data_IF_467149149047
#
_entry.id   IF_467149149047
#
_cell.length_a   1.000
_cell.length_b   1.000
_cell.length_c   1.000
_cell.angle_alpha   90.00
_cell.angle_beta   90.00
_cell.angle_gamma   90.00
#
_symmetry.space_group_name_H-M   'P 1'
#
loop_
_entity.id
_entity.type
_entity.pdbx_description
1 polymer ?
#
# COMPACT_ATOMS: atom_id res chain seq x y z
N UNK A 1 11.88 -19.84 2.33
CA UNK A 1 10.74 -18.57 2.86
C UNK A 1 11.04 -17.57 1.72
N UNK A 2 9.53 -17.86 1.42
CA UNK A 2 9.49 -17.16 0.38
C UNK A 2 7.51 -16.21 0.63
N UNK A 3 6.99 -15.77 -0.42
CA UNK A 3 5.66 -15.52 -0.35
C UNK A 3 4.49 -16.41 -0.36
N UNK A 4 3.25 -16.58 -0.18
CA UNK A 4 2.97 -17.70 0.32
C UNK A 4 2.29 -17.78 -1.54
N UNK A 5 2.14 -19.36 -1.79
CA UNK A 5 1.78 -19.88 -3.35
C UNK A 5 0.91 -18.64 -3.84
N UNK A 6 -0.09 -19.26 -2.70
CA UNK A 6 -1.83 -18.24 -3.63
C UNK A 6 -1.50 -16.69 -3.64
N UNK A 7 -0.60 -16.34 -3.20
CA UNK A 7 -0.02 -14.97 -3.38
C UNK A 7 0.37 -14.92 -4.43
N UNK A 8 1.47 -15.74 -4.71
CA UNK A 8 2.70 -15.58 -6.07
C UNK A 8 1.57 -16.01 -7.52
N UNK A 9 0.36 -16.69 -7.21
CA UNK A 9 -0.25 -17.13 -8.27
C UNK A 9 -0.98 -15.90 -8.67
N UNK A 10 -1.44 -15.29 -7.94
CA UNK A 10 -2.12 -13.87 -7.76
C UNK A 10 -1.95 -13.16 -8.28
N UNK A 11 0.03 -12.59 -8.56
CA UNK A 11 0.28 -11.75 -9.10
C UNK A 11 1.36 -12.19 -10.77
N UNK A 12 1.71 -13.40 -10.51
CA UNK A 12 2.15 -14.16 -11.62
C UNK A 12 1.33 -13.70 -12.93
N UNK A 13 -0.24 -13.80 -13.09
CA UNK A 13 -1.28 -13.33 -13.79
C UNK A 13 -0.92 -11.64 -14.67
N UNK A 14 0.11 -10.78 -14.23
CA UNK A 14 0.33 -9.55 -14.50
C UNK A 14 -0.22 -8.56 -15.09
N UNK A 15 -1.70 -8.52 -14.12
CA UNK A 15 -2.60 -7.75 -13.93
C UNK A 15 -2.67 -6.46 -13.03
N UNK A 16 -1.23 -6.59 -11.81
CA UNK A 16 -1.22 -5.45 -11.39
C UNK A 16 -1.05 -3.93 -11.90
N UNK A 17 -0.34 -3.89 -12.92
CA UNK A 17 0.13 -2.54 -13.26
C UNK A 17 -1.44 -1.78 -13.87
N UNK A 18 -2.48 -2.69 -14.40
CA UNK A 18 -3.32 -1.99 -14.83
C UNK A 18 -4.40 -1.88 -13.92
N UNK A 19 -4.13 -2.39 -12.26
CA UNK A 19 -4.97 -2.21 -11.13
C UNK A 19 -4.77 -0.60 -10.96
N UNK A 20 -4.10 0.29 -10.90
CA UNK A 20 -3.65 1.84 -10.65
C UNK A 20 -4.31 2.52 -11.47
N UNK A 21 -5.02 2.13 -12.36
CA UNK A 21 -4.53 3.24 -14.27
C UNK A 21 -6.05 3.33 -14.14
N UNK A 22 -7.06 2.58 -13.64
CA UNK A 22 -8.48 2.98 -13.63
C UNK A 22 -8.87 3.13 -12.18
N UNK A 23 -10.17 3.80 -12.05
CA UNK A 23 -11.34 3.49 -10.78
C UNK A 23 -10.75 4.08 -9.52
N UNK A 24 -11.23 2.72 -8.94
CA UNK A 24 -10.34 3.22 -7.36
C UNK A 24 -9.07 2.84 -7.26
N UNK A 25 -8.11 1.88 -7.99
CA UNK A 25 -6.96 2.10 -8.06
C UNK A 25 -6.26 3.66 -8.32
N UNK A 26 -6.78 4.03 -9.44
CA UNK A 26 -6.10 5.46 -10.27
C UNK A 26 -6.82 6.44 -8.35
N UNK A 27 -7.60 6.36 -8.04
CA UNK A 27 -7.66 7.38 -6.94
C UNK A 27 -6.47 7.05 -5.51
N UNK A 28 -6.32 5.98 -5.28
CA UNK A 28 -5.26 5.13 -4.42
C UNK A 28 -3.85 5.63 -4.37
N UNK A 29 -3.42 5.69 -6.13
CA UNK A 29 -2.22 6.67 -6.66
C UNK A 29 -2.24 7.57 -6.78
N UNK A 30 -3.25 8.65 -6.52
CA UNK A 30 -3.32 10.43 -6.86
C UNK A 30 -2.77 10.46 -5.25
N UNK A 31 -3.78 9.79 -5.08
CA UNK A 31 -3.72 10.15 -3.07
C UNK A 31 -2.39 9.57 -2.81
N UNK A 32 -1.94 8.85 -2.81
CA UNK A 32 -0.20 8.51 -2.11
C UNK A 32 0.99 8.87 -3.25
N UNK A 33 0.73 9.95 -4.37
CA UNK A 33 1.26 10.77 -4.63
C UNK A 33 1.16 11.75 -3.84
N UNK A 34 -0.43 12.58 -3.89
CA UNK A 34 0.04 13.78 -2.77
C UNK A 34 0.48 13.55 -1.45
N UNK A 35 -0.27 12.76 -0.67
CA UNK A 35 0.58 12.52 0.36
C UNK A 35 2.26 12.67 0.57
N UNK A 36 2.73 11.35 -0.76
CA UNK A 36 4.03 10.95 -0.38
C UNK A 36 4.95 12.09 -0.47
N UNK A 37 4.60 12.82 -1.41
CA UNK A 37 5.18 14.12 -1.76
C UNK A 37 5.28 15.70 -1.47
N UNK A 38 4.13 15.55 -0.26
CA UNK A 38 4.39 16.70 1.11
C UNK A 38 5.14 16.33 1.93
N UNK A 39 5.99 14.89 1.88
CA UNK A 39 6.66 14.27 3.38
C UNK A 39 8.32 13.46 2.59
N UNK A 40 7.88 13.62 1.67
CA UNK A 40 9.54 13.26 0.69
C UNK A 40 10.80 14.72 0.59
N UNK A 41 11.18 14.11 0.85
CA UNK A 41 13.07 14.82 0.79
C UNK A 41 13.29 16.06 -0.61
N UNK A 42 13.54 16.87 -0.82
CA UNK A 42 14.20 17.49 -2.22
C UNK A 42 14.77 16.32 -2.92
N UNK A 43 14.72 16.29 -4.32
CA UNK A 43 15.21 15.42 -5.42
C UNK A 43 16.65 16.18 -5.56
N UNK A 44 17.37 15.24 -5.75
CA UNK A 44 17.65 13.93 -5.56
C UNK A 44 17.63 13.16 -4.33
N UNK A 45 16.73 12.23 -3.88
CA UNK A 45 16.67 11.57 -2.36
C UNK A 45 17.09 9.85 -2.66
N UNK A 46 17.39 9.32 -2.42
CA UNK A 46 17.95 7.81 -2.98
C UNK A 46 16.39 6.96 -1.67
N UNK A 47 15.55 6.47 -2.49
CA UNK A 47 14.81 5.78 -2.26
C UNK A 47 14.45 4.28 -2.28
N UNK A 48 13.94 2.99 -1.51
CA UNK A 48 14.20 2.21 -1.62
C UNK A 48 12.42 1.57 -1.19
N UNK A 49 11.84 1.26 -2.49
CA UNK A 49 10.42 0.84 -2.86
C UNK A 49 10.55 -0.67 -2.46
N UNK A 50 10.23 -1.22 -1.33
CA UNK A 50 9.93 -2.72 -0.85
C UNK A 50 8.63 -3.30 -1.20
N UNK A 51 8.42 -4.38 -2.02
CA UNK A 51 7.91 -4.72 -2.27
C UNK A 51 6.77 -4.00 -3.48
N UNK A 52 7.17 -3.28 -4.29
CA UNK A 52 7.22 -2.17 -5.36
C UNK A 52 6.15 -2.91 -6.44
N UNK A 53 6.13 -4.20 -6.31
CA UNK A 53 5.45 -4.61 -7.64
C UNK A 53 5.69 -4.57 -9.08
N UNK A 54 5.53 -4.01 -10.04
CA UNK A 54 5.83 -3.64 -11.45
C UNK A 54 6.33 -3.00 -11.73
N UNK A 55 6.13 -1.51 -10.08
CA UNK A 55 7.26 -0.65 -10.38
C UNK A 55 6.25 0.51 -10.69
N UNK A 56 4.55 0.54 -9.85
CA UNK A 56 4.52 1.57 -9.97
C UNK A 56 4.34 3.06 -9.75
N UNK A 57 4.93 2.68 -8.34
CA UNK A 57 5.54 4.05 -7.60
C UNK A 57 7.15 4.53 -7.72
N UNK A 58 7.70 3.44 -7.85
CA UNK A 58 8.87 3.57 -8.81
C UNK A 58 9.50 4.70 -10.06
N UNK A 59 8.43 4.12 -10.94
CA UNK A 59 8.16 5.07 -12.02
C UNK A 59 7.96 6.91 -11.88
N UNK A 60 7.08 7.01 -10.85
CA UNK A 60 6.95 8.50 -10.80
C UNK A 60 7.76 8.99 -9.54
N UNK A 61 8.16 8.05 -9.33
CA UNK A 61 9.19 8.59 -8.03
C UNK A 61 10.55 9.15 -8.90
N UNK A 62 10.81 7.63 -9.91
CA UNK A 62 11.95 8.27 -10.96
C UNK A 62 11.77 9.53 -11.74
N UNK A 63 10.72 9.83 -12.26
CA UNK A 63 10.05 11.58 -12.74
C UNK A 63 10.66 12.13 -12.28
N UNK A 64 9.96 12.24 -10.84
CA UNK A 64 10.27 13.48 -9.86
C UNK A 64 11.33 13.57 -9.97
N UNK A 65 12.86 12.63 -10.12
CA UNK A 65 13.77 13.46 -10.18
C UNK A 65 14.97 12.33 -9.14
N UNK A 66 14.09 11.09 -8.32
CA UNK A 66 14.84 11.08 -7.25
C UNK A 66 15.57 9.48 -7.86
N UNK A 67 16.60 8.89 -7.19
CA UNK A 67 17.19 7.12 -6.83
C UNK A 67 16.27 6.96 -6.58
N UNK A 68 16.11 5.84 -7.46
CA UNK A 68 15.02 4.79 -6.50
C UNK A 68 15.30 3.45 -6.55
N UNK A 69 15.42 2.58 -5.99
CA UNK A 69 15.95 1.16 -6.21
C UNK A 69 14.65 0.04 -5.88
N UNK A 70 13.92 -0.72 -6.55
CA UNK A 70 13.18 -1.42 -6.27
C UNK A 70 13.17 -3.33 -5.47
N UNK A 71 12.79 -3.29 -4.57
CA UNK A 71 12.83 -4.94 -4.30
C UNK A 71 11.44 -5.17 -4.41
N UNK A 72 11.15 -6.78 -5.24
CA UNK A 72 10.33 -7.21 -4.94
C UNK A 72 10.26 -9.04 -5.25
N UNK A 73 9.57 -10.09 -4.08
CA UNK A 73 10.04 -11.44 -4.22
C UNK A 73 9.70 -12.10 -5.70
N UNK A 74 8.32 -11.57 -5.99
CA UNK A 74 8.27 -11.48 -7.62
C UNK A 74 9.25 -12.20 -8.54
N UNK A 75 9.64 -12.62 -9.22
CA UNK A 75 10.93 -12.08 -10.60
C UNK A 75 10.23 -11.48 -12.02
N UNK A 76 8.78 -11.48 -11.86
CA UNK A 76 8.15 -11.12 -13.15
C UNK A 76 7.82 -10.00 -13.00
N UNK A 77 7.74 -9.00 -11.72
CA UNK A 77 7.97 -7.95 -11.19
C UNK A 77 8.85 -7.10 -11.13
N UNK A 78 10.14 -7.80 -10.64
CA UNK A 78 11.53 -7.28 -10.88
C UNK A 78 11.86 -6.96 -12.30
N UNK A 79 11.28 -7.91 -13.31
CA UNK A 79 12.02 -7.93 -14.70
C UNK A 79 10.94 -6.75 -15.50
N UNK A 80 9.82 -6.21 -15.11
CA UNK A 80 9.01 -5.18 -15.40
C UNK A 80 9.46 -3.65 -14.98
N UNK A 81 9.79 -3.81 -13.37
CA UNK A 81 9.98 -3.03 -13.06
C UNK A 81 11.85 -2.41 -13.40
N UNK A 82 12.45 -3.29 -13.93
CA UNK A 82 13.83 -3.21 -14.72
C UNK A 82 13.72 -2.33 -16.21
N UNK A 83 12.96 -2.81 -16.48
CA UNK A 83 12.15 -1.58 -17.92
C UNK A 83 12.45 -0.69 -17.98
N UNK A 84 11.94 -0.10 -16.35
CA UNK A 84 11.44 1.02 -16.36
C UNK A 84 12.70 2.22 -16.15
N UNK A 85 12.70 3.46 -16.91
CA UNK A 85 13.74 4.73 -17.06
C UNK A 85 13.56 5.15 -15.72
N UNK A 86 15.30 4.97 -15.30
CA UNK A 86 15.58 5.30 -13.76
C UNK A 86 15.19 4.68 -12.70
N UNK A 87 14.90 3.38 -13.00
CA UNK A 87 14.46 2.71 -12.02
C UNK A 87 15.57 1.90 -12.17
N UNK A 88 16.24 0.91 -11.02
CA UNK A 88 16.77 -0.30 -10.99
C UNK A 88 15.58 -1.60 -10.16
N UNK A 89 15.47 -2.53 -10.12
CA UNK A 89 14.71 -3.69 -9.56
C UNK A 89 15.71 -5.12 -9.26
N UNK A 90 15.64 -5.24 -7.80
CA UNK A 90 16.27 -6.92 -7.89
C UNK A 90 15.50 -7.44 -6.73
N UNK A 91 15.40 -8.82 -6.72
CA UNK A 91 14.88 -9.87 -6.35
C UNK A 91 15.06 -9.76 -4.65
N UNK A 92 14.24 -10.02 -3.38
CA UNK A 92 14.32 -9.64 -2.02
C UNK A 92 13.10 -10.03 -1.37
N UNK A 93 13.12 -9.80 -0.02
CA UNK A 93 11.97 -9.99 1.15
C UNK A 93 12.15 -9.02 1.46
N UNK A 94 10.93 -8.57 2.09
CA UNK A 94 10.75 -7.26 2.64
C UNK A 94 11.51 -7.90 4.45
N UNK A 95 11.09 -8.98 4.55
CA UNK A 95 11.82 -8.88 6.00
C UNK A 95 13.32 -9.53 6.37
N UNK A 96 14.09 -9.54 5.34
CA UNK A 96 15.45 -9.12 4.96
C UNK A 96 16.04 -8.94 4.15
N UNK A 97 16.34 -7.81 3.73
CA UNK A 97 16.71 -6.43 3.04
C UNK A 97 18.20 -6.69 2.57
N UNK A 98 18.87 -7.07 1.45
CA UNK A 98 20.32 -6.82 0.74
C UNK A 98 21.10 -5.52 0.91
N UNK A 99 20.16 -4.53 1.62
CA UNK A 99 20.67 -3.26 1.83
C UNK A 99 21.53 -2.82 2.70
N UNK A 100 22.68 -2.08 3.35
CA UNK A 100 23.28 -1.84 4.16
C UNK A 100 22.37 -1.05 5.09
N UNK A 101 22.89 -1.01 6.55
CA UNK A 101 22.17 0.26 7.17
C UNK A 101 22.13 1.41 6.79
N UNK A 102 21.12 2.04 7.20
CA UNK A 102 21.46 3.68 6.90
C UNK A 102 21.93 3.72 5.48
N UNK A 103 21.22 3.44 4.48
CA UNK A 103 21.68 3.76 3.04
C UNK A 103 20.81 4.48 2.24
N UNK A 104 19.55 4.61 2.78
CA UNK A 104 18.09 5.27 2.33
C UNK A 104 17.77 7.06 2.83
N UNK A 105 17.12 7.90 1.91
CA UNK A 105 16.60 8.60 3.01
C UNK A 105 15.03 8.39 2.94
N UNK A 106 14.72 7.51 1.95
CA UNK A 106 13.24 7.00 2.35
C UNK A 106 13.17 5.55 1.78
N UNK A 107 12.24 4.89 2.36
CA UNK A 107 11.89 3.53 2.28
C UNK A 107 10.23 3.24 2.49
N UNK A 108 9.64 2.92 1.23
CA UNK A 108 8.73 2.47 1.15
C UNK A 108 8.05 0.89 1.36
N UNK A 109 6.93 0.86 2.34
CA UNK A 109 6.27 -0.75 1.97
C UNK A 109 5.38 -0.26 1.80
N UNK A 110 4.95 0.18 0.51
CA UNK A 110 3.47 -0.05 0.26
C UNK A 110 2.65 -0.84 -0.73
N UNK A 111 3.59 -2.30 -0.60
CA UNK A 111 3.06 -3.38 -0.94
C UNK A 111 3.07 -5.05 0.26
N UNK A 112 4.07 -4.80 0.74
CA UNK A 112 4.50 -6.07 1.60
C UNK A 112 3.48 -6.34 3.14
N UNK A 113 3.18 -5.24 4.02
CA UNK A 113 2.78 -5.70 5.16
C UNK A 113 1.11 -6.54 4.95
N UNK A 114 0.23 -6.36 4.18
CA UNK A 114 -0.91 -7.03 4.06
C UNK A 114 -0.49 -8.62 3.85
N UNK A 115 0.56 -8.60 3.06
CA UNK A 115 0.45 -9.71 2.22
C UNK A 115 1.50 -10.87 3.63
N UNK A 116 1.83 -10.29 4.58
CA UNK A 116 2.55 -10.87 5.99
C UNK A 116 1.41 -11.45 7.00
N UNK A 117 0.76 -12.25 6.81
CA UNK A 117 -0.21 -12.75 7.94
C UNK A 117 0.17 -12.60 9.41
N UNK A 118 1.43 -12.95 9.80
CA UNK A 118 2.30 -13.47 11.03
C UNK A 118 2.38 -11.67 11.30
N UNK A 119 2.15 -11.65 12.60
CA UNK A 119 2.50 -10.01 13.37
C UNK A 119 4.13 -9.93 13.50
N UNK A 120 4.81 -11.10 13.73
CA UNK A 120 6.46 -11.37 13.74
C UNK A 120 6.80 -10.83 12.14
N UNK A 121 6.36 -11.87 11.22
CA UNK A 121 6.65 -11.15 10.04
C UNK A 121 6.43 -9.92 9.62
N UNK A 122 5.39 -9.28 10.08
CA UNK A 122 4.86 -8.03 9.22
C UNK A 122 6.16 -6.90 10.22
N UNK A 123 6.40 -7.03 11.68
CA UNK A 123 7.39 -6.84 12.69
C UNK A 123 8.57 -6.50 11.79
N UNK A 124 9.13 -7.43 11.59
CA UNK A 124 10.40 -8.36 10.64
C UNK A 124 10.49 -7.29 9.42
N UNK A 125 9.97 -7.02 8.41
CA UNK A 125 9.62 -6.07 7.43
C UNK A 125 9.79 -4.56 7.67
N UNK A 126 8.55 -4.46 9.11
CA UNK A 126 8.99 -2.45 9.90
C UNK A 126 10.40 -2.54 10.24
N UNK A 127 11.07 -3.31 10.94
CA UNK A 127 12.73 -2.91 11.22
C UNK A 127 13.41 -3.45 10.11
N UNK A 128 13.46 -4.00 9.37
CA UNK A 128 14.18 -3.89 8.28
C UNK A 128 14.22 -2.61 7.17
N UNK A 129 13.03 -1.96 7.34
CA UNK A 129 12.48 -0.66 6.85
C UNK A 129 13.59 0.68 7.84
N UNK A 130 13.24 0.22 8.59
CA UNK A 130 13.84 0.73 10.18
C UNK A 130 15.55 1.33 10.23
N UNK A 131 15.82 -0.14 10.15
CA UNK A 131 17.17 -0.47 9.40
C UNK A 131 17.89 0.13 8.70
N UNK A 132 17.39 -0.06 6.84
CA UNK A 132 18.15 0.65 6.07
C UNK A 132 17.78 2.31 5.86
N UNK A 133 16.77 2.62 6.93
CA UNK A 133 16.63 4.30 6.29
C UNK A 133 18.07 4.82 7.38
N UNK A 134 18.04 6.05 7.05
CA UNK A 134 18.92 6.67 7.71
C UNK A 134 18.29 7.86 8.77
N UNK A 135 19.33 7.87 9.82
CA UNK A 135 18.73 8.68 11.07
C UNK A 135 17.87 9.89 10.49
N UNK A 136 16.84 10.51 10.46
CA UNK A 136 15.79 11.21 10.31
C UNK A 136 14.97 10.96 9.24
N UNK A 137 15.41 9.68 8.40
CA UNK A 137 14.75 9.40 6.98
C UNK A 137 13.43 9.28 6.88
N UNK A 138 12.52 9.19 5.83
CA UNK A 138 11.31 8.43 6.20
C UNK A 138 11.03 7.22 5.66
N UNK A 139 9.90 6.67 6.76
CA UNK A 139 9.56 5.56 5.93
C UNK A 139 8.16 5.34 6.31
N UNK A 140 7.78 5.17 4.90
CA UNK A 140 6.30 4.45 4.98
C UNK A 140 5.37 3.83 4.22
N UNK A 141 4.36 3.16 4.65
CA UNK A 141 4.03 1.76 4.99
C UNK A 141 2.63 1.79 4.60
N UNK A 142 2.13 1.17 3.52
CA UNK A 142 0.55 0.81 3.12
C UNK A 142 0.25 -0.43 3.88
N UNK A 143 -1.25 0.12 4.27
CA UNK A 143 -1.90 -1.78 4.59
C UNK A 143 -3.29 -1.72 4.21
N UNK A 144 -4.17 -2.66 4.34
CA UNK A 144 -5.50 -2.47 3.95
C UNK A 144 -6.26 -2.15 5.06
N UNK A 145 -7.61 -2.00 5.04
CA UNK A 145 -8.10 -1.94 5.86
C UNK A 145 -8.85 -3.21 6.38
N UNK A 146 -9.55 -3.17 8.05
CA UNK A 146 -10.36 -4.90 7.87
C UNK A 146 -11.80 -4.36 7.42
N UNK A 147 -12.21 -3.18 6.94
CA UNK A 147 -13.32 -2.99 6.23
C UNK A 147 -13.51 -2.49 4.84
N UNK A 148 -12.25 -3.10 4.05
CA UNK A 148 -11.84 -2.58 2.59
C UNK A 148 -13.05 -3.87 1.87
N UNK A 149 -12.89 -4.98 2.63
CA UNK A 149 -13.95 -6.19 2.12
C UNK A 149 -15.14 -5.78 2.17
N UNK A 150 -15.69 -5.49 3.57
CA UNK A 150 -16.90 -5.04 4.31
C UNK A 150 -17.28 -4.13 3.16
N UNK A 151 -16.81 -3.06 2.54
CA UNK A 151 -17.30 -1.76 1.49
C UNK A 151 -17.43 -1.87 0.44
N UNK A 152 -15.99 -3.29 -0.22
CA UNK A 152 -16.37 -3.67 -1.66
C UNK A 152 -17.70 -4.55 -1.90
N UNK A 153 -18.14 -5.34 -0.86
CA UNK A 153 -19.46 -5.99 -0.56
C UNK A 153 -20.59 -4.68 -1.24
N UNK A 154 -20.24 -3.60 -0.61
CA UNK A 154 -21.61 -2.53 -0.65
C UNK A 154 -20.92 -1.64 -1.95
N UNK A 155 -20.14 -1.54 -2.58
CA UNK A 155 -19.55 -0.65 -3.55
C UNK A 155 -19.56 -2.03 -5.07
N UNK A 156 -19.65 -3.05 -4.90
CA UNK A 156 -19.65 -4.19 -6.06
C UNK A 156 -20.99 -5.36 -5.49
N UNK A 157 -22.09 -5.01 -6.70
CA UNK A 157 -23.06 -5.53 -6.24
C UNK A 157 -23.24 -7.08 -6.50
N UNK A 158 -21.88 -7.79 -7.09
CA UNK A 158 -21.87 -9.29 -7.60
C UNK A 158 -21.22 -9.90 -6.09
N UNK A 159 -20.57 -9.06 -5.73
CA UNK A 159 -19.77 -10.04 -4.63
C UNK A 159 -20.81 -10.84 -3.70
N UNK A 160 -21.69 -9.96 -2.20
CA UNK A 160 -22.40 -10.25 -1.81
C UNK A 160 -23.56 -11.56 -2.65
N UNK A 161 -23.68 -11.86 -3.84
CA UNK A 161 -24.17 -12.37 -4.16
C UNK A 161 -23.93 -14.14 -3.87
N UNK A 162 -22.41 -13.93 -3.86
CA UNK A 162 -22.04 -15.05 -3.54
C UNK A 162 -21.94 -15.52 -2.15
N UNK A 163 -22.61 -16.99 -1.60
CA UNK A 163 -22.94 -16.81 -0.40
C UNK A 163 -21.83 -16.94 0.61
N UNK A 164 -20.43 -17.25 0.17
CA UNK A 164 -19.68 -17.25 0.49
C UNK A 164 -18.67 -16.24 1.13
N UNK A 165 -19.41 -15.02 0.81
CA UNK A 165 -18.45 -13.94 0.67
C UNK A 165 -18.68 -13.20 2.03
N UNK A 166 -20.10 -13.41 2.89
CA UNK A 166 -19.82 -12.43 3.86
C UNK A 166 -19.79 -13.51 5.08
N UNK A 167 -18.94 -14.63 5.29
CA UNK A 167 -18.70 -15.08 6.04
C UNK A 167 -16.97 -15.06 6.17
N UNK A 168 -16.40 -14.42 4.51
CA UNK A 168 -14.98 -14.19 4.87
C UNK A 168 -15.06 -12.36 5.49
N UNK A 169 -15.85 -12.28 4.98
CA UNK A 169 -16.09 -10.15 5.14
C UNK A 169 -15.83 -10.48 6.79
N UNK A 170 -16.47 -11.29 7.52
CA UNK A 170 -16.93 -11.09 9.12
C UNK A 170 -16.00 -11.67 9.73
N UNK A 171 -15.09 -12.56 9.36
CA UNK A 171 -13.89 -13.27 9.58
C UNK A 171 -12.56 -12.10 9.41
N UNK A 172 -12.63 -11.42 8.22
CA UNK A 172 -11.37 -10.45 8.33
C UNK A 172 -11.78 -9.02 9.25
N UNK A 173 -13.03 -8.84 9.50
CA UNK A 173 -13.44 -7.94 10.30
C UNK A 173 -12.68 -7.75 11.93
N UNK A 174 -13.28 -9.59 12.30
CA UNK A 174 -12.56 -10.23 13.42
C UNK A 174 -11.38 -10.47 14.22
N UNK A 175 -10.80 -11.06 12.59
CA UNK A 175 -9.26 -11.39 13.07
C UNK A 175 -8.22 -10.38 12.20
N UNK A 176 -9.12 -10.04 11.18
CA UNK A 176 -7.78 -9.39 10.04
C UNK A 176 -7.54 -10.50 9.04
N UNK A 177 -7.80 -11.65 9.71
CA UNK A 177 -7.48 -12.55 8.13
C UNK A 177 -8.21 -12.39 6.97
N UNK A 178 -7.54 -12.20 6.06
CA UNK A 178 -8.66 -12.34 4.89
C UNK A 178 -8.10 -13.55 4.42
N UNK A 179 -8.88 -14.58 3.62
CA UNK A 179 -8.99 -15.72 3.39
C UNK A 179 -10.08 -16.18 2.01
N UNK A 180 -9.93 -15.67 0.75
CA UNK A 180 -10.88 -15.84 -0.02
C UNK A 180 -10.90 -17.35 -0.79
N UNK A 181 -12.10 -17.95 -1.21
CA UNK A 181 -11.92 -19.28 -2.41
C UNK A 181 -11.00 -18.82 -3.39
N UNK A 182 -10.03 -20.01 -3.58
CA UNK A 182 -8.99 -19.61 -4.70
C UNK A 182 -9.94 -19.55 -6.05
N UNK A 183 -11.29 -19.83 -5.65
CA UNK A 183 -11.94 -20.02 -7.23
C UNK A 183 -12.68 -18.45 -7.38
N UNK A 184 -12.14 -17.49 -6.53
CA UNK A 184 -12.94 -16.50 -6.92
C UNK A 184 -12.19 -15.18 -7.43
N UNK A 185 -12.61 -14.04 -7.51
CA UNK A 185 -11.57 -13.01 -8.28
C UNK A 185 -11.65 -12.18 -7.05
N UNK A 186 -11.96 -12.11 -6.11
CA UNK A 186 -11.72 -11.53 -4.66
C UNK A 186 -10.15 -11.30 -4.29
N UNK A 187 -10.04 -10.21 -3.75
CA UNK A 187 -8.24 -10.15 -2.74
C UNK A 187 -7.86 -11.26 -2.58
N UNK A 188 -6.78 -11.70 -2.55
CA UNK A 188 -5.92 -12.88 -2.28
C UNK A 188 -6.20 -13.19 -0.36
N UNK A 189 -5.74 -13.83 0.04
CA UNK A 189 -4.54 -14.32 1.25
C UNK A 189 -4.18 -12.74 2.02
N UNK A 190 -4.37 -12.36 3.05
CA UNK A 190 -3.87 -11.18 3.08
C UNK A 190 -4.38 -11.01 5.26
N UNK A 191 -3.37 -10.16 5.86
CA UNK A 191 -4.28 -9.50 7.08
C UNK A 191 -4.20 -8.27 7.02
N UNK A 192 -5.81 -7.49 7.36
CA UNK A 192 -5.70 -6.28 7.11
C UNK A 192 -6.13 -5.74 8.50
N UNK A 193 -5.36 -4.83 8.69
CA UNK A 193 -5.24 -3.61 10.02
C UNK A 193 -6.09 -3.33 10.39
N UNK A 194 -6.50 -2.95 11.73
CA UNK A 194 -7.40 -1.75 12.36
C UNK A 194 -6.40 -0.34 12.27
N UNK A 195 -7.26 0.79 12.07
CA UNK A 195 -6.53 1.88 11.74
C UNK A 195 -5.19 2.61 12.95
N UNK A 196 -5.78 1.60 14.05
CA UNK A 196 -4.42 2.25 15.48
C UNK A 196 -3.23 1.08 15.08
N UNK A 197 -3.18 -0.46 14.33
CA UNK A 197 -2.13 -1.47 14.48
C UNK A 197 -0.96 -0.52 14.03
N UNK A 198 -0.84 -0.51 12.35
CA UNK A 198 0.10 -0.13 11.61
C UNK A 198 1.46 1.32 12.00
N UNK A 199 0.22 2.08 12.71
CA UNK A 199 1.44 3.17 13.47
C UNK A 199 2.03 2.56 14.99
N UNK A 200 1.05 1.36 15.76
CA UNK A 200 1.83 0.53 16.85
C UNK A 200 3.20 -0.20 16.19
N UNK A 201 3.06 -0.80 14.98
CA UNK A 201 4.01 -1.83 14.21
C UNK A 201 5.04 -1.14 13.84
N UNK A 202 5.00 0.40 13.83
CA UNK A 202 5.89 1.29 13.54
C UNK A 202 6.87 1.46 14.51
N UNK A 203 6.13 2.05 16.11
CA UNK A 203 6.74 2.19 16.70
C UNK A 203 7.30 1.16 17.65
N UNK A 204 6.65 -0.30 17.33
CA UNK A 204 7.19 -1.50 18.15
C UNK A 204 8.94 -1.48 17.48
N UNK A 205 8.73 -1.02 16.20
CA UNK A 205 10.28 -1.06 15.14
C UNK A 205 10.84 -0.13 15.38
N UNK A 206 10.97 1.07 16.27
CA UNK A 206 11.59 2.16 16.93
C UNK A 206 11.44 3.14 16.06
N UNK A 207 10.70 3.28 15.54
CA UNK A 207 10.06 4.72 14.50
C UNK A 207 9.06 5.63 15.48
N UNK A 208 9.39 7.00 14.72
CA UNK A 208 8.91 7.94 15.47
C UNK A 208 7.52 8.04 14.33
N UNK A 209 6.40 7.65 14.51
CA UNK A 209 5.00 7.94 13.92
C UNK A 209 4.82 9.32 13.92
N UNK A 210 4.71 9.65 12.54
CA UNK A 210 4.39 11.31 12.17
C UNK A 210 2.69 11.28 11.61
N UNK A 211 2.32 10.13 10.96
CA UNK A 211 0.76 10.48 10.86
C UNK A 211 0.74 9.15 10.11
N UNK A 212 -1.11 8.52 10.37
CA UNK A 212 -1.77 7.79 9.67
C UNK A 212 -3.00 8.20 9.09
N UNK A 213 -2.70 8.34 7.20
CA UNK A 213 -3.69 9.11 6.70
C UNK A 213 -4.45 7.73 6.01
N UNK A 214 -5.52 8.04 5.77
CA UNK A 214 -6.79 7.95 4.36
C UNK A 214 -6.49 7.95 3.06
N UNK A 215 -6.14 6.75 2.59
CA UNK A 215 -5.75 7.20 1.12
C UNK A 215 -6.87 7.80 0.30
N UNK A 216 -7.77 6.61 0.22
CA UNK A 216 -9.34 6.84 -0.78
C UNK A 216 -10.14 7.29 0.60
N UNK A 217 -10.00 7.28 1.74
CA UNK A 217 -11.48 7.88 2.26
C UNK A 217 -12.39 7.16 1.93
N UNK A 218 -13.77 7.98 2.62
CA UNK A 218 -14.96 7.55 2.20
C UNK A 218 -15.65 7.44 0.57
N UNK A 219 -14.53 8.11 -0.45
CA UNK A 219 -14.44 7.82 -1.63
C UNK A 219 -14.39 6.82 -2.11
N UNK A 220 -13.71 5.67 -1.13
CA UNK A 220 -13.05 4.13 -1.52
C UNK A 220 -14.89 3.59 -1.79
N UNK A 221 -15.86 4.00 -0.58
CA UNK A 221 -17.38 3.56 -0.83
C UNK A 221 -18.00 3.79 -1.92
N UNK A 222 -17.42 4.65 -3.28
CA UNK A 222 -18.63 5.10 -3.87
C UNK A 222 -18.67 3.89 -5.13
N UNK A 223 -19.73 3.98 -5.72
CA UNK A 223 -19.23 2.59 -6.80
C UNK A 223 -18.29 3.36 -7.81
N UNK A 224 -17.92 2.39 -8.87
CA UNK A 224 -16.78 2.80 -9.39
C UNK A 224 -16.94 3.46 -10.50
N UNK A 225 -18.31 3.30 -11.65
CA UNK A 225 -18.93 4.47 -12.27
C UNK A 225 -18.61 5.89 -11.87
N UNK A 226 -19.51 6.06 -10.32
CA UNK A 226 -19.58 7.40 -9.77
C UNK A 226 -18.23 7.96 -9.75
N UNK A 227 -17.17 6.94 -9.26
CA UNK A 227 -15.81 7.60 -9.06
C UNK A 227 -15.18 8.29 -9.86
N UNK A 228 -15.27 6.99 -10.83
CA UNK A 228 -14.91 7.28 -12.67
C UNK A 228 -15.36 8.88 -13.30
N UNK A 229 -16.44 8.88 -12.87
CA UNK A 229 -16.96 10.29 -13.26
C UNK A 229 -16.77 11.26 -12.07
N UNK A 230 -16.29 11.24 -11.13
CA UNK A 230 -15.63 12.60 -10.30
C UNK A 230 -14.58 12.71 -10.67
N UNK A 231 -13.42 11.57 -11.00
CA UNK A 231 -12.52 11.70 -10.90
C UNK A 231 -11.93 12.09 -12.64
N UNK A 232 -13.14 11.76 -13.84
CA UNK A 232 -12.76 12.77 -14.89
C UNK A 232 -13.43 14.19 -15.18
N UNK A 233 -14.18 14.68 -14.26
CA UNK A 233 -14.53 16.01 -14.39
C UNK A 233 -13.71 16.85 -13.51
N UNK A 234 -12.78 17.91 -14.04
CA UNK A 234 -11.84 18.48 -13.31
C UNK A 234 -12.24 18.91 -12.02
N UNK A 235 -13.40 19.83 -12.13
CA UNK A 235 -13.81 20.11 -11.06
C UNK A 235 -14.40 19.64 -9.65
N UNK A 236 -15.24 18.47 -10.11
CA UNK A 236 -15.28 17.33 -9.16
C UNK A 236 -14.33 16.79 -8.54
N UNK A 237 -12.90 16.23 -9.12
CA UNK A 237 -12.15 15.90 -8.58
C UNK A 237 -11.22 16.84 -7.93
N UNK A 238 -11.18 17.71 -8.36
CA UNK A 238 -10.16 19.14 -7.61
C UNK A 238 -11.28 18.86 -5.71
N UNK A 239 -12.17 18.77 -6.16
CA UNK A 239 -13.15 19.00 -4.70
C UNK A 239 -13.27 17.55 -4.33
N UNK A 240 -12.99 16.82 -4.93
CA UNK A 240 -13.21 15.36 -3.95
C UNK A 240 -11.40 15.23 -3.42
N UNK A 241 -10.30 15.75 -4.27
CA UNK A 241 -9.02 15.53 -3.86
C UNK A 241 -8.61 16.47 -2.08
N UNK A 242 -9.62 18.04 -2.59
CA UNK A 242 -9.65 18.61 -1.23
C UNK A 242 -10.79 18.08 -0.15
N UNK A 243 -11.60 17.66 -0.34
CA UNK A 243 -12.48 16.61 0.30
C UNK A 243 -11.86 16.23 1.20
N UNK A 244 -11.06 14.84 0.63
CA UNK A 244 -9.98 13.83 1.05
C UNK A 244 -9.10 14.76 1.97
N UNK A 245 -7.99 15.22 1.58
CA UNK A 245 -7.06 16.01 2.12
C UNK A 245 -7.65 16.63 3.85
N UNK A 246 -8.87 16.78 3.92
CA UNK A 246 -9.47 17.69 5.04
C UNK A 246 -9.54 16.52 6.24
N UNK A 247 -9.93 15.60 5.72
CA UNK A 247 -10.19 14.56 6.44
C UNK A 247 -9.51 13.16 6.39
N UNK A 248 -8.12 13.52 5.80
CA UNK A 248 -7.31 12.71 5.78
C UNK A 248 -6.56 12.14 7.35
N UNK A 249 -6.12 12.44 8.15
CA UNK A 249 -5.90 12.23 9.26
C UNK A 249 -6.82 12.39 10.40
N UNK A 250 -8.00 12.38 10.55
CA UNK A 250 -9.09 12.10 11.30
C UNK A 250 -9.10 10.85 11.58
N UNK A 251 -9.05 9.84 13.09
CA UNK A 251 -9.11 8.73 13.17
C UNK A 251 -10.84 8.62 13.29
N UNK A 252 -11.96 9.29 13.44
CA UNK A 252 -13.40 8.71 13.28
C UNK A 252 -13.17 8.67 11.85
N UNK A 253 -12.75 8.30 10.54
CA UNK A 253 -13.28 8.25 9.46
C UNK A 253 -11.91 7.12 8.86
N UNK A 254 -11.06 7.62 9.50
CA UNK A 254 -9.89 5.98 8.64
C UNK A 254 -10.36 4.93 8.26
N UNK A 255 -11.43 4.25 9.24
CA UNK A 255 -12.03 3.30 9.11
C UNK A 255 -12.89 3.18 7.92
N UNK A 256 -13.41 4.45 7.40
CA UNK A 256 -14.04 4.46 6.44
C UNK A 256 -12.82 3.72 4.70
N UNK A 257 -11.52 3.93 5.11
CA UNK A 257 -11.07 4.53 3.88
C UNK A 257 -10.31 2.52 3.55
N UNK A 258 -10.69 2.33 2.17
CA UNK A 258 -9.64 1.07 1.75
C UNK A 258 -8.49 0.76 2.17
N UNK A 259 -7.60 1.84 2.11
CA UNK A 259 -6.25 2.26 1.97
C UNK A 259 -5.89 2.81 3.36
N UNK A 260 -4.66 2.81 4.31
CA UNK A 260 -3.98 3.80 5.09
C UNK A 260 -2.81 3.71 4.78
N UNK A 261 -2.00 5.32 4.85
CA UNK A 261 -0.64 5.16 4.94
C UNK A 261 -0.39 5.46 5.69
N UNK A 262 0.78 5.09 6.43
CA UNK A 262 1.71 5.21 8.10
C UNK A 262 2.95 6.02 7.30
N UNK A 263 2.93 7.16 7.75
CA UNK A 263 4.52 8.09 8.19
C UNK A 263 5.25 8.57 8.85
N UNK A 264 6.34 7.47 9.19
CA UNK A 264 7.18 7.69 10.22
C UNK A 264 8.68 8.02 10.16
N UNK A 265 9.10 8.71 10.68
CA UNK A 265 10.92 8.78 10.74
C UNK A 265 11.21 7.74 11.52
N UNK A 266 12.94 7.04 11.04
CA UNK A 266 14.22 6.93 12.45
C UNK A 266 14.30 8.01 12.98
N UNK A 267 14.26 7.57 14.35
CA UNK A 267 15.64 8.88 15.08
C UNK A 267 16.56 9.37 14.96
N UNK A 268 16.85 10.47 15.21
CA UNK A 268 18.51 10.85 14.92
C UNK A 268 19.28 10.53 15.82
#
# INVERSE_FOLDING_TARGET
MGIAPEVAAHYDEGAEQARLCTGRGLLELLRTQDVLRRHLPHAPAKILDVGGGPGTHAEWLAADGHRVHLVDPVPLHVQQANGLFGVRATLGDARALAAADAAYDVVLLCGPLYHLTSAEDRLAAWREAARVARPGGLVAAAVITRYASLFDGISRPSFPRDARYRPVVDHAVETGEHHPPPDTHWFTTAYFHRPEEPAAEARAAGLDVVATVAVEGSAGMLAERDLEAALADDTHRDYLLWALRRTEDDPSVHGASSHLLTLARKPR
#
